data_IF_341246189633
#
_entry.id   IF_341246189633
#
_cell.length_a   1.000
_cell.length_b   1.000
_cell.length_c   1.000
_cell.angle_alpha   90.00
_cell.angle_beta   90.00
_cell.angle_gamma   90.00
#
_symmetry.space_group_name_H-M   'P 1'
#
loop_
_entity.id
_entity.type
_entity.pdbx_description
1 polymer ?
#
# COMPACT_ATOMS: atom_id res chain seq x y z
N UNK A 1 21.79 -2.95 7.23
CA UNK A 1 20.84 -3.16 8.38
C UNK A 1 19.75 -4.02 8.38
N UNK A 2 19.87 -5.44 8.90
CA UNK A 2 18.51 -5.85 8.17
C UNK A 2 17.02 -5.33 9.17
N UNK A 3 16.04 -5.06 8.51
CA UNK A 3 14.83 -4.58 8.93
C UNK A 3 14.13 -5.84 9.63
N UNK A 4 13.78 -5.27 11.32
CA UNK A 4 13.41 -5.91 12.17
C UNK A 4 12.05 -6.01 11.86
N UNK A 5 10.52 -7.45 12.23
CA UNK A 5 9.36 -7.24 11.68
C UNK A 5 8.52 -6.12 12.74
N UNK A 6 9.35 -5.78 13.62
CA UNK A 6 8.47 -5.07 14.87
C UNK A 6 9.38 -4.15 14.99
N UNK A 7 9.79 -3.34 13.81
CA UNK A 7 10.61 -2.08 14.02
C UNK A 7 9.33 -0.55 13.50
N UNK A 8 9.16 0.22 14.42
CA UNK A 8 7.95 0.78 14.61
C UNK A 8 8.21 2.14 13.15
N UNK A 9 9.57 2.04 12.24
CA UNK A 9 9.59 2.77 11.29
C UNK A 9 8.84 2.44 9.71
N UNK A 10 8.93 0.84 10.17
CA UNK A 10 7.69 0.34 9.56
C UNK A 10 6.63 -0.17 9.27
N UNK A 11 5.25 0.78 8.28
CA UNK A 11 4.08 -0.26 8.97
C UNK A 11 3.82 -0.66 7.71
N UNK A 12 2.69 -1.88 7.80
CA UNK A 12 2.22 -2.84 6.98
C UNK A 12 0.81 -2.74 6.85
N UNK A 13 0.51 -2.11 5.77
CA UNK A 13 -1.20 -2.38 5.74
C UNK A 13 -1.34 -3.22 4.24
N UNK A 14 -2.29 -4.16 4.78
CA UNK A 14 -3.03 -5.27 4.14
C UNK A 14 -4.50 -4.85 3.58
N UNK A 15 -4.78 -4.99 2.42
CA UNK A 15 -5.58 -4.55 1.98
C UNK A 15 -6.20 -5.64 0.74
N UNK A 16 -7.78 -6.20 0.37
CA UNK A 16 -7.72 -7.17 -0.03
C UNK A 16 -8.88 -6.64 -0.76
N UNK A 17 -9.05 -7.83 -2.08
CA UNK A 17 -9.96 -6.86 -3.40
C UNK A 17 -11.25 -7.32 -2.96
N UNK A 18 -11.20 -8.61 -2.22
CA UNK A 18 -12.36 -9.59 -1.45
C UNK A 18 -11.85 -10.26 -0.31
N UNK A 19 -12.60 -9.93 0.58
CA UNK A 19 -12.56 -9.67 2.18
C UNK A 19 -13.93 -10.60 2.63
N UNK A 20 -13.08 -11.61 3.96
CA UNK A 20 -14.09 -12.13 4.52
C UNK A 20 -14.40 -11.70 5.25
N UNK A 21 -15.86 -12.25 6.25
CA UNK A 21 -16.60 -11.05 6.79
C UNK A 21 -16.35 -10.80 8.31
N UNK A 22 -14.79 -11.51 8.23
CA UNK A 22 -13.92 -11.38 9.72
C UNK A 22 -12.62 -10.45 9.24
N UNK A 23 -12.70 -10.22 8.48
CA UNK A 23 -11.62 -8.94 7.83
C UNK A 23 -12.31 -7.87 8.41
N UNK A 24 -10.86 -6.74 9.40
CA UNK A 24 -10.66 -5.50 9.89
C UNK A 24 -9.91 -4.72 9.29
N UNK A 25 -9.51 -5.04 8.18
CA UNK A 25 -8.48 -4.22 7.26
C UNK A 25 -8.99 -3.68 5.66
N UNK A 26 -8.63 -2.78 5.24
CA UNK A 26 -9.22 -2.55 3.96
C UNK A 26 -9.62 -2.89 3.28
N UNK A 27 -10.71 -2.44 2.06
CA UNK A 27 -11.24 -3.77 0.93
C UNK A 27 -11.29 -2.97 0.23
N UNK A 28 -10.42 -3.37 -1.36
CA UNK A 28 -10.48 -2.73 -2.32
C UNK A 28 -9.13 -2.90 -2.89
N UNK A 29 -8.90 -2.16 -4.52
CA UNK A 29 -7.96 -2.17 -5.16
C UNK A 29 -7.18 -0.81 -4.73
N UNK A 30 -5.99 -0.38 -5.16
CA UNK A 30 -4.96 0.27 -5.12
C UNK A 30 -5.32 1.19 -5.72
N UNK A 31 -5.66 2.83 -5.29
CA UNK A 31 -5.63 4.13 -5.66
C UNK A 31 -4.95 5.09 -5.59
N UNK A 32 -5.22 6.11 -6.02
CA UNK A 32 -3.90 7.06 -5.91
C UNK A 32 -3.99 7.74 -4.68
N UNK A 33 -5.60 7.75 -4.22
CA UNK A 33 -5.61 8.93 -2.67
C UNK A 33 -5.33 7.76 -1.71
N UNK A 34 -5.06 6.64 -1.73
CA UNK A 34 -4.14 5.80 -1.31
C UNK A 34 -2.53 5.92 -0.62
N UNK A 35 -2.35 6.72 -1.28
CA UNK A 35 -0.61 6.81 -1.68
C UNK A 35 -0.24 8.25 -0.85
N UNK A 36 0.56 8.22 0.00
CA UNK A 36 0.81 9.54 1.03
C UNK A 36 1.07 10.42 0.37
N UNK A 37 0.70 11.45 0.92
CA UNK A 37 0.95 13.01 0.32
C UNK A 37 2.54 13.42 -0.07
N UNK A 38 2.62 13.86 -1.42
CA UNK A 38 3.68 13.95 -2.08
C UNK A 38 4.68 15.03 -1.20
N UNK A 39 5.92 14.89 -0.80
CA UNK A 39 6.87 15.28 -0.36
C UNK A 39 8.49 15.31 -0.24
N UNK A 40 9.39 16.19 -1.22
CA UNK A 40 10.81 16.35 -1.83
C UNK A 40 11.34 15.22 -1.17
N UNK A 41 11.21 14.20 0.19
CA UNK A 41 12.03 13.18 0.79
C UNK A 41 11.17 12.49 0.61
N UNK A 42 10.51 12.25 -0.02
CA UNK A 42 9.29 10.73 -0.54
C UNK A 42 9.95 10.20 -1.22
N UNK A 43 9.85 9.01 -1.55
CA UNK A 43 10.01 8.05 -2.77
C UNK A 43 8.80 7.04 -2.60
N UNK A 44 8.19 7.08 -3.37
CA UNK A 44 7.11 5.63 -3.82
C UNK A 44 7.53 4.51 -4.79
N UNK A 45 7.63 3.43 -4.63
CA UNK A 45 8.19 2.07 -5.26
C UNK A 45 6.85 1.43 -5.31
N UNK A 46 6.41 1.10 -6.59
CA UNK A 46 5.21 0.53 -6.72
C UNK A 46 5.48 -0.85 -7.97
N UNK A 47 4.86 -1.85 -7.87
CA UNK A 47 5.57 -3.11 -8.33
C UNK A 47 4.20 -4.25 -8.23
N UNK A 48 3.59 -4.38 -9.26
CA UNK A 48 2.42 -5.24 -9.78
C UNK A 48 2.09 -5.45 -11.47
N UNK A 49 0.47 -6.06 -11.42
CA UNK A 49 0.27 -5.93 -12.88
C UNK A 49 0.07 -4.71 -13.11
N UNK A 50 0.02 -4.71 -14.95
CA UNK A 50 -0.02 -3.69 -15.13
C UNK A 50 -1.24 -2.15 -15.09
N UNK A 51 -2.48 -3.11 -14.71
CA UNK A 51 -3.27 -2.26 -14.29
C UNK A 51 -3.64 -1.63 -12.95
N UNK A 52 -2.79 -2.39 -11.84
CA UNK A 52 -2.53 -1.97 -10.80
C UNK A 52 -1.85 -0.70 -10.94
N UNK A 53 -0.67 -0.98 -11.67
CA UNK A 53 0.10 0.38 -12.00
C UNK A 53 -0.20 1.67 -12.13
N UNK A 54 -1.19 1.17 -13.06
CA UNK A 54 -2.10 2.47 -13.62
C UNK A 54 -2.77 2.68 -13.07
N UNK A 55 -3.78 2.04 -12.13
CA UNK A 55 -4.67 2.43 -10.91
C UNK A 55 -3.81 3.37 -10.23
N UNK A 56 -2.64 2.96 -9.85
CA UNK A 56 -1.89 3.92 -8.49
C UNK A 56 -1.51 5.22 -8.95
N UNK A 57 -0.98 5.81 -10.28
CA UNK A 57 -0.50 6.23 -10.93
C UNK A 57 -1.34 7.99 -11.26
N UNK A 58 -2.61 7.54 -11.04
CA UNK A 58 -3.49 8.14 -12.11
C UNK A 58 -4.47 8.81 -11.18
#
# INVERSE_FOLDING_TARGET
MPIKWNDSRVQVEHILSRASDNWTGRVGHISADMLPTPSDSLRVLICGPDGFIQSAVQ
#
